data_IF_210915071434
#
_entry.id   IF_210915071434
#
_cell.length_a   1.000
_cell.length_b   1.000
_cell.length_c   1.000
_cell.angle_alpha   90.00
_cell.angle_beta   90.00
_cell.angle_gamma   90.00
#
_symmetry.space_group_name_H-M   'P 1'
#
loop_
_entity.id
_entity.type
_entity.pdbx_description
1 polymer ?
#
# COMPACT_ATOMS: atom_id res chain seq x y z
N UNK A 1 -37.47 4.12 18.28
CA UNK A 1 -35.94 3.75 18.80
C UNK A 1 -34.62 4.13 18.25
N UNK A 2 -34.27 5.72 18.13
CA UNK A 2 -33.31 5.78 16.75
C UNK A 2 -31.79 6.30 17.92
N UNK A 3 -31.17 4.96 18.24
CA UNK A 3 -29.51 4.95 18.57
C UNK A 3 -28.61 5.51 17.84
N UNK A 4 -28.27 6.93 18.11
CA UNK A 4 -27.45 7.19 17.67
C UNK A 4 -26.01 6.74 17.78
N UNK A 5 -25.37 6.64 16.66
CA UNK A 5 -24.32 6.45 16.63
C UNK A 5 -22.89 6.48 18.13
N UNK A 6 -22.30 5.66 18.65
CA UNK A 6 -21.64 5.57 19.41
C UNK A 6 -20.02 6.13 18.80
N UNK A 7 -19.93 7.33 19.72
CA UNK A 7 -18.36 7.89 19.14
C UNK A 7 -17.56 6.92 19.50
N UNK A 8 -16.82 6.52 18.06
CA UNK A 8 -15.31 6.20 18.63
C UNK A 8 -14.41 6.67 16.91
N UNK A 9 -13.90 7.41 17.14
CA UNK A 9 -13.23 8.42 15.89
C UNK A 9 -12.17 7.65 14.90
N UNK A 10 -12.58 5.80 15.22
CA UNK A 10 -11.81 4.99 14.10
C UNK A 10 -13.14 3.88 13.60
N UNK A 11 -14.10 3.93 13.98
CA UNK A 11 -15.27 3.08 13.71
C UNK A 11 -16.03 3.67 11.96
N UNK A 12 -15.31 4.50 11.67
CA UNK A 12 -15.73 4.99 10.11
C UNK A 12 -14.73 4.41 8.76
N UNK A 13 -13.36 4.23 9.08
CA UNK A 13 -12.19 4.09 8.11
C UNK A 13 -12.22 2.87 7.39
N UNK A 14 -12.93 1.76 7.82
CA UNK A 14 -13.06 0.48 6.94
C UNK A 14 -14.22 0.35 5.98
N UNK A 15 -14.16 0.32 4.85
CA UNK A 15 -14.16 0.11 3.55
C UNK A 15 -14.26 1.47 2.75
N UNK A 16 -13.34 1.93 3.09
CA UNK A 16 -13.58 4.00 2.41
C UNK A 16 -12.00 3.50 1.51
N UNK A 17 -12.33 4.13 0.39
CA UNK A 17 -11.15 3.85 -0.64
C UNK A 17 -10.20 5.16 -0.36
N UNK A 18 -8.91 4.64 -0.12
CA UNK A 18 -7.61 4.99 0.14
C UNK A 18 -6.63 5.89 -1.11
N UNK A 19 -7.11 6.97 -1.20
CA UNK A 19 -6.66 7.92 -2.55
C UNK A 19 -5.10 8.61 -2.67
N UNK A 20 -4.36 8.82 -3.27
CA UNK A 20 -3.55 9.90 -3.28
C UNK A 20 -3.99 11.18 -3.45
N UNK A 21 -3.35 12.26 -3.71
CA UNK A 21 -3.55 13.54 -4.38
C UNK A 21 -4.07 13.72 -5.82
N UNK A 22 -3.24 12.77 -6.83
CA UNK A 22 -3.59 12.97 -7.98
C UNK A 22 -5.17 11.71 -8.40
N UNK A 23 -5.65 11.22 -7.26
CA UNK A 23 -6.70 10.08 -7.35
C UNK A 23 -6.68 9.05 -7.80
N UNK A 24 -5.30 8.00 -7.74
CA UNK A 24 -4.89 7.08 -8.15
C UNK A 24 -5.72 6.19 -6.70
N UNK A 25 -5.61 5.42 -6.52
CA UNK A 25 -6.71 4.10 -5.89
C UNK A 25 -5.86 3.22 -5.43
N UNK A 26 -5.57 3.35 -3.94
CA UNK A 26 -4.91 2.27 -3.40
C UNK A 26 -5.69 0.98 -3.10
N UNK A 27 -7.33 0.94 -3.02
CA UNK A 27 -8.05 -0.04 -2.49
C UNK A 27 -8.41 0.55 -1.35
N UNK A 28 -8.85 -0.51 -0.34
CA UNK A 28 -10.02 -0.50 0.24
C UNK A 28 -9.46 -0.52 1.84
N UNK A 29 -9.46 0.22 3.07
CA UNK A 29 -8.68 0.09 4.31
C UNK A 29 -10.01 -1.13 4.64
N UNK A 30 -9.25 -1.87 5.17
CA UNK A 30 -9.60 -3.49 5.52
C UNK A 30 -9.56 -3.04 6.84
N UNK A 31 -8.52 -2.59 7.80
CA UNK A 31 -8.29 -2.12 9.34
C UNK A 31 -7.92 -1.49 9.29
N UNK A 32 -7.51 -0.50 10.79
CA UNK A 32 -7.26 0.74 11.21
C UNK A 32 -6.50 0.84 12.50
N UNK A 33 -5.32 0.40 12.40
CA UNK A 33 -4.84 0.79 13.39
C UNK A 33 -4.22 2.19 14.43
N UNK A 34 -3.48 2.23 15.85
CA UNK A 34 -3.80 3.45 16.15
C UNK A 34 -2.54 4.07 15.46
N UNK A 35 -1.41 3.58 14.41
CA UNK A 35 -0.49 4.04 13.89
C UNK A 35 -0.57 3.64 12.40
N UNK A 36 -1.41 2.94 12.15
CA UNK A 36 -1.43 2.47 10.34
C UNK A 36 -2.48 2.24 9.71
N UNK A 37 -2.70 2.27 9.00
CA UNK A 37 -4.67 2.04 8.03
C UNK A 37 -3.56 0.78 7.27
N UNK A 38 -4.70 -0.33 7.39
CA UNK A 38 -4.23 -1.42 6.45
C UNK A 38 -5.44 -1.43 5.13
N UNK A 39 -4.69 -1.33 3.86
CA UNK A 39 -5.57 -0.61 3.09
C UNK A 39 -5.65 -2.08 2.36
N UNK A 40 -6.70 -3.37 2.07
CA UNK A 40 -7.15 -4.23 0.98
C UNK A 40 -7.37 -3.91 -0.28
N UNK A 41 -6.59 -4.36 -1.52
CA UNK A 41 -6.15 -3.91 -2.90
C UNK A 41 -6.75 -5.07 -3.59
N UNK A 42 -8.09 -5.61 -3.80
CA UNK A 42 -8.45 -6.80 -4.47
C UNK A 42 -8.04 -8.09 -4.03
N UNK A 43 -7.55 -9.30 -5.40
CA UNK A 43 -6.80 -10.05 -4.95
C UNK A 43 -5.53 -10.21 -4.75
N UNK A 44 -5.07 -8.85 -5.28
CA UNK A 44 -3.66 -8.49 -5.20
C UNK A 44 -2.92 -8.50 -3.59
N UNK A 45 -3.90 -8.84 -2.14
CA UNK A 45 -3.10 -8.97 -1.04
C UNK A 45 -3.33 -7.38 -0.37
N UNK A 46 -3.05 -7.16 0.96
CA UNK A 46 -2.91 -5.94 1.84
C UNK A 46 -2.03 -5.03 2.15
N UNK A 47 -2.21 -3.83 1.76
CA UNK A 47 -0.58 -2.61 2.30
C UNK A 47 -1.26 -1.90 3.47
N UNK A 48 -0.48 -1.91 4.04
CA UNK A 48 -0.42 -1.43 5.72
C UNK A 48 0.32 -0.05 5.09
N UNK A 49 -0.34 1.15 5.31
CA UNK A 49 0.71 2.57 5.19
C UNK A 49 0.28 3.14 6.74
N UNK A 50 1.39 3.81 6.95
CA UNK A 50 1.66 4.85 8.21
C UNK A 50 0.30 5.63 8.43
N UNK A 51 -0.30 6.05 9.17
CA UNK A 51 -1.25 7.17 9.27
C UNK A 51 -0.28 8.83 9.31
N UNK A 52 0.61 8.80 9.69
CA UNK A 52 1.02 10.21 9.11
C UNK A 52 1.04 11.15 7.52
N UNK A 53 1.04 9.49 6.49
CA UNK A 53 0.73 10.30 5.33
C UNK A 53 -0.67 10.44 4.56
N UNK A 54 -1.38 10.56 5.71
CA UNK A 54 -3.24 10.84 5.13
C UNK A 54 -3.02 12.52 5.87
N UNK A 55 -3.83 12.98 4.76
CA UNK A 55 -4.03 14.34 4.63
C UNK A 55 -5.09 14.29 5.65
N UNK A 56 -6.49 13.67 4.98
CA UNK A 56 -7.77 13.77 5.42
C UNK A 56 -8.23 13.03 5.38
N UNK A 57 -9.60 12.58 6.05
CA UNK A 57 -10.53 11.97 5.80
C UNK A 57 -12.01 12.13 5.99
N UNK A 58 -12.53 11.62 4.70
CA UNK A 58 -14.19 12.08 3.81
C UNK A 58 -14.44 10.87 3.87
N UNK A 59 -15.21 10.97 2.42
CA UNK A 59 -15.63 10.25 1.79
C UNK A 59 -14.75 8.68 1.45
N UNK A 60 -13.74 9.46 1.47
CA UNK A 60 -12.43 8.68 1.18
C UNK A 60 -11.88 9.00 2.04
N UNK A 61 -10.06 8.31 2.37
CA UNK A 61 -8.93 8.73 2.48
C UNK A 61 -8.08 9.34 1.19
N UNK A 62 -7.74 10.57 2.06
CA UNK A 62 -6.50 11.59 0.98
C UNK A 62 -5.27 11.51 1.78
N UNK A 63 -4.54 11.12 0.74
CA UNK A 63 -3.05 11.07 1.51
C UNK A 63 -2.43 12.23 1.09
N UNK A 64 -1.13 13.23 1.97
CA UNK A 64 -0.34 13.69 2.04
C UNK A 64 0.14 14.41 0.71
N UNK A 65 0.19 13.41 -0.24
CA UNK A 65 1.07 13.83 -1.46
C UNK A 65 0.31 12.32 -2.56
N UNK A 66 1.62 12.26 -3.33
CA UNK A 66 1.79 11.11 -4.22
C UNK A 66 1.88 9.87 -3.74
N UNK A 67 1.82 9.10 -4.74
CA UNK A 67 2.46 7.71 -3.94
C UNK A 67 3.88 7.93 -4.29
N UNK A 68 4.27 8.36 -5.72
CA UNK A 68 5.73 8.81 -5.87
C UNK A 68 6.26 9.70 -4.74
N UNK A 69 6.09 11.00 -4.25
CA UNK A 69 6.15 11.74 -3.86
C UNK A 69 6.79 11.34 -1.87
N UNK A 70 5.44 10.42 -1.64
CA UNK A 70 5.94 9.85 -0.72
C UNK A 70 6.57 8.44 -0.91
N UNK A 71 6.83 7.94 -1.21
CA UNK A 71 7.71 6.60 -1.33
C UNK A 71 8.90 6.78 -2.02
N UNK A 72 9.55 8.10 -2.79
CA UNK A 72 10.74 8.06 -2.93
C UNK A 72 11.89 8.61 -1.83
N UNK A 73 12.56 7.88 -2.42
CA UNK A 73 13.89 8.00 -1.45
C UNK A 73 13.26 6.90 -0.15
N UNK A 74 12.37 5.82 -0.17
CA UNK A 74 12.16 5.01 1.00
C UNK A 74 12.97 3.57 -0.05
N UNK A 75 13.48 2.70 1.76
CA UNK A 75 14.11 1.33 1.25
C UNK A 75 12.84 0.36 0.72
N UNK A 76 13.19 -0.45 -0.75
CA UNK A 76 12.50 -1.71 -1.22
C UNK A 76 12.63 -2.72 -0.72
N UNK A 77 12.06 -2.99 0.51
CA UNK A 77 12.51 -4.69 0.75
C UNK A 77 11.18 -5.89 -0.44
N UNK A 78 11.95 -6.95 -0.89
CA UNK A 78 11.15 -7.69 -1.64
C UNK A 78 10.32 -9.43 -0.41
N UNK A 79 9.80 -9.95 -1.14
CA UNK A 79 8.92 -10.77 -0.31
C UNK A 79 10.32 -11.66 0.11
N UNK A 80 11.26 -11.99 -0.47
CA UNK A 80 12.12 -13.15 0.85
C UNK A 80 13.30 -12.26 1.83
N UNK A 81 12.45 -10.95 1.98
CA UNK A 81 13.34 -9.59 3.15
C UNK A 81 14.44 -9.15 2.45
N UNK A 82 14.82 -9.78 0.98
CA UNK A 82 16.23 -8.80 0.72
C UNK A 82 16.06 -7.42 0.23
N UNK A 83 16.59 -6.42 0.63
CA UNK A 83 17.17 -4.71 0.29
C UNK A 83 17.22 -4.98 -1.53
N UNK A 84 16.31 -4.46 -2.22
CA UNK A 84 15.96 -4.43 -3.80
C UNK A 84 16.56 -2.90 -4.16
N UNK A 85 16.33 -1.78 -3.31
CA UNK A 85 17.21 -0.77 -3.85
C UNK A 85 16.17 0.26 -2.89
N UNK A 86 16.57 1.74 -3.64
CA UNK A 86 15.62 3.02 -3.27
C UNK A 86 14.73 3.09 -4.08
N UNK A 87 13.41 4.06 -3.88
CA UNK A 87 12.59 4.39 -5.21
C UNK A 87 12.82 5.34 -5.70
N UNK A 88 13.53 5.47 -7.06
CA UNK A 88 12.70 6.75 -7.34
C UNK A 88 11.39 7.52 -7.68
N UNK A 89 10.91 6.48 -8.19
CA UNK A 89 9.38 6.53 -9.14
C UNK A 89 8.16 5.80 -8.97
N UNK A 90 7.11 6.01 -9.32
CA UNK A 90 6.20 4.62 -9.12
C UNK A 90 5.04 4.84 -10.40
N UNK A 91 5.27 3.62 -11.23
CA UNK A 91 4.31 3.42 -12.34
C UNK A 91 2.91 2.87 -11.93
N UNK A 92 1.90 3.39 -12.50
CA UNK A 92 0.45 3.18 -12.13
C UNK A 92 -0.35 2.56 -13.76
N UNK A 93 -1.24 1.35 -13.68
CA UNK A 93 -1.67 1.32 -14.73
C UNK A 93 -3.30 1.64 -14.06
N UNK A 94 -3.99 1.91 -15.07
CA UNK A 94 -5.32 2.49 -14.78
C UNK A 94 -5.97 2.72 -13.82
N UNK A 95 -5.00 3.76 -13.54
CA UNK A 95 -5.44 4.87 -12.39
C UNK A 95 -5.13 4.12 -10.66
N UNK A 96 -4.78 2.87 -11.12
CA UNK A 96 -4.36 1.56 -10.09
C UNK A 96 -2.78 1.91 -10.12
N UNK A 97 -2.44 1.86 -8.48
CA UNK A 97 -0.53 1.69 -8.86
C UNK A 97 -0.42 0.15 -8.87
N UNK A 98 0.85 0.16 -9.74
CA UNK A 98 1.04 -1.34 -10.39
C UNK A 98 2.27 -2.08 -9.70
N UNK A 99 3.26 -0.83 -10.10
CA UNK A 99 4.69 -1.15 -10.18
C UNK A 99 5.28 -0.02 -9.57
N UNK A 100 6.75 -0.19 -8.84
CA UNK A 100 7.58 0.87 -8.45
C UNK A 100 8.87 0.60 -9.13
N UNK A 101 9.52 2.09 -9.48
CA UNK A 101 10.77 1.74 -9.92
C UNK A 101 12.21 2.13 -8.99
N UNK A 102 12.70 1.35 -8.30
CA UNK A 102 13.52 1.15 -7.65
C UNK A 102 15.52 1.61 -8.18
N UNK A 103 16.48 2.25 -7.33
CA UNK A 103 17.42 2.62 -7.73
C UNK A 103 18.56 1.48 -6.91
N UNK A 104 18.90 0.74 -7.70
CA UNK A 104 19.85 -0.49 -6.64
C UNK A 104 21.22 -0.04 -6.33
N UNK A 105 21.77 -0.62 -5.33
CA UNK A 105 23.21 -0.38 -5.13
C UNK A 105 23.94 0.17 -6.17
N UNK A 106 24.30 -0.18 -7.25
CA UNK A 106 25.11 -0.14 -8.16
C UNK A 106 24.41 1.25 -9.22
N UNK A 107 23.73 2.00 -8.63
CA UNK A 107 22.69 2.84 -9.34
C UNK A 107 22.17 2.85 -10.24
N UNK A 108 21.85 1.18 -10.47
CA UNK A 108 21.02 0.53 -11.79
C UNK A 108 19.21 0.93 -11.29
N UNK A 109 18.68 1.63 -12.12
CA UNK A 109 17.21 1.55 -12.30
C UNK A 109 16.47 0.35 -12.45
N UNK A 110 15.62 -0.36 -11.50
CA UNK A 110 15.09 -1.26 -12.01
C UNK A 110 13.41 -1.31 -11.82
N UNK A 111 12.51 -2.08 -12.10
CA UNK A 111 11.24 -2.39 -12.07
C UNK A 111 10.84 -3.28 -11.28
N UNK A 112 10.20 -3.27 -10.15
CA UNK A 112 9.79 -3.78 -9.63
C UNK A 112 8.43 -4.12 -9.30
N UNK A 113 7.31 -5.23 -9.11
CA UNK A 113 5.84 -5.35 -9.56
C UNK A 113 5.63 -5.27 -7.88
N UNK A 114 4.28 -5.19 -7.58
CA UNK A 114 4.34 -4.51 -6.20
C UNK A 114 4.11 -6.15 -5.49
N UNK A 115 3.72 -7.25 -6.61
CA UNK A 115 3.32 -8.97 -5.84
C UNK A 115 4.68 -8.93 -5.66
N UNK A 116 5.87 -8.81 -5.95
CA UNK A 116 7.47 -9.15 -5.56
C UNK A 116 7.92 -8.48 -3.83
N UNK A 117 7.34 -7.05 -3.82
CA UNK A 117 7.64 -6.52 -2.56
C UNK A 117 6.63 -6.70 -1.22
N UNK A 118 7.45 -6.99 -0.48
CA UNK A 118 7.05 -7.23 1.08
C UNK A 118 7.03 -6.05 2.11
N UNK A 119 8.11 -4.76 2.27
CA UNK A 119 7.88 -3.53 2.11
C UNK A 119 8.22 -2.71 1.62
N UNK A 120 7.92 -1.27 1.76
CA UNK A 120 8.46 0.22 1.54
C UNK A 120 8.55 0.60 2.64
N UNK A 121 10.16 0.59 2.89
CA UNK A 121 10.38 1.71 4.73
C UNK A 121 10.20 0.68 5.82
N UNK A 122 9.93 1.34 7.14
CA UNK A 122 9.41 0.36 8.18
C UNK A 122 7.39 1.03 8.32
N UNK A 123 7.20 1.65 7.50
CA UNK A 123 5.74 2.54 7.83
C UNK A 123 5.19 2.14 6.30
N UNK A 124 5.36 1.15 5.69
CA UNK A 124 4.91 -0.01 4.27
C UNK A 124 4.80 -0.96 4.54
N UNK A 125 4.15 -1.68 4.59
CA UNK A 125 3.96 -3.75 4.40
C UNK A 125 3.32 -4.06 3.63
N UNK A 126 3.84 -4.39 2.35
CA UNK A 126 2.70 -5.69 1.52
C UNK A 126 2.44 -6.88 1.48
N UNK A 127 1.77 -7.51 2.27
CA UNK A 127 1.03 -8.48 2.97
C UNK A 127 0.16 -9.11 1.04
N UNK A 128 0.71 -9.43 -0.32
CA UNK A 128 0.38 -9.95 -1.17
C UNK A 128 -0.06 -11.21 -0.78
N UNK A 129 -1.28 -11.78 -0.81
CA UNK A 129 -1.67 -12.95 -0.70
C UNK A 129 -1.12 -14.32 -1.56
N UNK A 130 -0.23 -14.25 -1.29
CA UNK A 130 0.29 -15.54 -2.03
C UNK A 130 -0.50 -16.70 -1.77
N UNK A 131 -2.02 -16.82 -2.74
CA UNK A 131 -2.81 -18.16 -3.16
C UNK A 131 -3.11 -17.59 -4.55
N UNK A 132 -2.53 -18.48 -5.82
CA UNK A 132 -1.89 -19.45 -6.07
C UNK A 132 -1.04 -19.26 -7.05
N UNK A 133 0.23 -19.15 -7.07
CA UNK A 133 1.43 -19.88 -7.83
C UNK A 133 1.49 -21.51 -6.83
N UNK A 134 0.81 -22.42 -7.57
CA UNK A 134 1.33 -23.45 -7.62
C UNK A 134 1.59 -23.95 -6.19
N UNK A 135 0.87 -25.00 -5.53
CA UNK A 135 0.66 -26.12 -4.91
C UNK A 135 0.50 -27.34 -5.28
N UNK A 136 0.72 -28.03 -6.07
CA UNK A 136 0.62 -29.55 -5.99
C UNK A 136 -0.31 -30.27 -6.37
N UNK A 137 -0.14 -30.95 -7.75
CA UNK A 137 -0.59 -32.39 -7.74
C UNK A 137 0.70 -32.88 -8.28
N UNK A 138 1.94 -33.57 -7.50
CA UNK A 138 1.72 -34.42 -7.31
C UNK A 138 0.86 -35.65 -7.67
N UNK A 139 1.83 -36.73 -8.19
CA UNK A 139 1.69 -38.31 -8.76
C UNK A 139 2.80 -38.52 -9.87
#
# INVERSE_FOLDING_TARGET
MGHFADGSPTHGLVGKAVVDTEGIELGYVMTADDRFLTVGEGPMGSLRIGKRFIDRIADRVILKGTLVEMFTGLNVIDSTGEFVGIVRDTIETEDTWDSVLVEDEDGETVVVVLEDIKAIDEFVELDVGRDELYQSSGG
#
